data_IF_503819783588
#
_entry.id   IF_503819783588
#
_cell.length_a   1.000
_cell.length_b   1.000
_cell.length_c   1.000
_cell.angle_alpha   90.00
_cell.angle_beta   90.00
_cell.angle_gamma   90.00
#
_symmetry.space_group_name_H-M   'P 1'
#
loop_
_entity.id
_entity.type
_entity.pdbx_description
1 polymer ?
#
# COMPACT_ATOMS: atom_id res chain seq x y z
N UNK A 1 16.37 -4.60 -10.00
CA UNK A 1 16.28 -5.62 -10.88
C UNK A 1 16.13 -6.93 -10.55
N UNK A 2 16.91 -7.51 -9.60
CA UNK A 2 16.86 -8.72 -9.12
C UNK A 2 15.86 -9.11 -7.60
N UNK A 3 16.07 -7.82 -6.91
CA UNK A 3 15.91 -7.98 -5.46
C UNK A 3 14.17 -7.35 -5.34
N UNK A 4 13.38 -6.56 -6.34
CA UNK A 4 12.08 -6.06 -6.80
C UNK A 4 11.00 -7.31 -7.30
N UNK A 5 12.07 -8.27 -8.18
CA UNK A 5 11.14 -9.72 -8.71
C UNK A 5 10.85 -10.25 -7.51
N UNK A 6 11.80 -10.87 -6.89
CA UNK A 6 12.03 -11.86 -5.51
C UNK A 6 10.60 -11.61 -4.81
N UNK A 7 10.41 -10.29 -4.31
CA UNK A 7 9.59 -9.87 -3.17
C UNK A 7 8.12 -10.14 -4.18
N UNK A 8 7.87 -9.66 -5.01
CA UNK A 8 6.67 -9.64 -5.80
C UNK A 8 5.99 -11.01 -6.24
N UNK A 9 7.40 -11.86 -6.76
CA UNK A 9 6.96 -13.38 -7.32
C UNK A 9 5.51 -14.34 -5.87
N UNK A 10 6.21 -13.39 -4.73
CA UNK A 10 5.98 -14.16 -3.93
C UNK A 10 3.99 -14.14 -3.73
N UNK A 11 3.53 -13.03 -4.30
CA UNK A 11 2.19 -12.46 -4.35
C UNK A 11 1.43 -12.25 -5.74
N UNK A 12 1.97 -12.42 -6.44
CA UNK A 12 2.04 -13.07 -8.44
C UNK A 12 0.92 -14.44 -8.46
N UNK A 13 0.04 -14.36 -9.05
CA UNK A 13 -0.88 -14.70 -9.62
C UNK A 13 -1.77 -15.45 -8.30
N UNK A 14 -2.01 -14.51 -7.14
CA UNK A 14 -2.69 -15.10 -6.45
C UNK A 14 -3.86 -14.00 -6.18
N UNK A 15 -4.99 -15.22 -6.12
CA UNK A 15 -6.55 -14.52 -6.64
C UNK A 15 -7.17 -13.56 -5.40
N UNK A 16 -6.17 -14.00 -4.31
CA UNK A 16 -6.25 -13.54 -2.86
C UNK A 16 -5.08 -13.02 -1.91
N UNK A 17 -5.56 -11.75 -1.03
CA UNK A 17 -4.54 -11.36 -0.69
C UNK A 17 -4.41 -11.95 0.84
N UNK A 18 -3.13 -11.74 1.00
CA UNK A 18 -2.81 -11.98 2.61
C UNK A 18 -3.80 -11.35 4.10
N UNK A 19 -3.82 -12.04 4.67
CA UNK A 19 -4.48 -11.99 5.69
C UNK A 19 -4.00 -10.91 7.03
N UNK A 20 -2.23 -10.61 6.94
CA UNK A 20 -1.91 -9.72 7.43
C UNK A 20 -2.37 -8.38 7.99
N UNK A 21 -3.16 -7.72 6.93
CA UNK A 21 -3.44 -6.56 7.04
C UNK A 21 -5.01 -6.47 6.51
N UNK A 22 -5.80 -5.88 7.36
CA UNK A 22 -7.26 -5.29 7.49
C UNK A 22 -7.92 -4.25 7.27
N UNK A 23 -8.41 -3.62 6.03
CA UNK A 23 -8.88 -2.06 6.63
C UNK A 23 -10.06 -2.11 7.26
N UNK A 24 -9.91 -0.54 7.60
CA UNK A 24 -11.28 -0.89 8.82
C UNK A 24 -12.12 0.64 8.11
N UNK A 25 -11.34 1.56 7.44
CA UNK A 25 -11.92 2.94 6.90
C UNK A 25 -10.94 3.43 5.95
N UNK A 26 -11.60 3.62 5.03
CA UNK A 26 -11.09 4.67 4.08
C UNK A 26 -11.58 6.37 3.90
N UNK A 27 -10.53 7.06 4.08
CA UNK A 27 -11.14 8.91 3.53
C UNK A 27 -10.55 8.89 2.28
N UNK A 28 -11.15 9.25 1.79
CA UNK A 28 -10.74 9.40 0.48
C UNK A 28 -10.92 10.96 -0.12
N UNK A 29 -10.28 11.49 -0.85
CA UNK A 29 -10.44 12.78 -1.12
C UNK A 29 -9.96 12.89 -2.98
N UNK A 30 -10.79 13.22 -3.73
CA UNK A 30 -10.52 13.09 -5.06
C UNK A 30 -10.40 14.75 -5.42
N UNK A 31 -9.69 15.32 -6.21
CA UNK A 31 -9.48 16.16 -6.74
C UNK A 31 -9.58 16.16 -8.94
N UNK A 32 -10.49 16.25 -9.33
CA UNK A 32 -10.50 16.45 -10.88
C UNK A 32 -10.18 17.70 -11.47
N UNK A 33 -9.20 17.58 -12.67
CA UNK A 33 -8.95 18.20 -13.54
C UNK A 33 -9.60 17.97 -14.56
N UNK A 34 -10.69 18.18 -15.22
CA UNK A 34 -11.71 18.22 -16.45
C UNK A 34 -11.02 18.74 -17.02
N UNK A 35 -10.16 20.17 -17.53
CA UNK A 35 -9.59 20.77 -18.54
C UNK A 35 -8.43 19.65 -19.22
N UNK A 36 -7.84 18.88 -18.49
CA UNK A 36 -6.36 18.07 -18.50
C UNK A 36 -7.29 16.15 -18.76
N UNK A 37 -8.61 16.26 -18.08
CA UNK A 37 -8.90 15.27 -18.35
C UNK A 37 -8.07 13.84 -16.92
N UNK A 38 -7.45 14.28 -15.93
CA UNK A 38 -6.67 14.03 -15.09
C UNK A 38 -7.44 14.29 -13.44
N UNK A 39 -6.82 13.39 -12.83
CA UNK A 39 -7.00 13.54 -11.43
C UNK A 39 -6.01 13.53 -10.86
N UNK A 40 -6.27 14.19 -9.29
CA UNK A 40 -5.21 13.93 -8.15
C UNK A 40 -5.66 13.41 -6.65
N UNK A 41 -5.57 12.25 -6.19
CA UNK A 41 -6.15 11.63 -4.70
C UNK A 41 -5.40 11.73 -3.52
N UNK A 42 -5.85 11.69 -2.38
CA UNK A 42 -5.03 11.09 -1.35
C UNK A 42 -6.35 10.03 -0.47
N UNK A 43 -5.83 8.82 0.05
CA UNK A 43 -6.38 8.34 0.42
C UNK A 43 -5.66 8.07 1.85
N UNK A 44 -6.76 8.49 2.99
CA UNK A 44 -6.54 7.63 4.38
C UNK A 44 -6.95 6.69 4.74
N UNK A 45 -6.01 5.50 4.65
CA UNK A 45 -7.06 4.25 4.82
C UNK A 45 -6.57 3.97 6.75
N UNK A 46 -7.41 3.81 7.70
CA UNK A 46 -7.11 3.04 8.65
C UNK A 46 -7.39 1.35 8.48
N UNK A 47 -6.05 0.77 8.97
CA UNK A 47 -5.13 -0.62 9.12
C UNK A 47 -5.13 -1.11 9.98
N UNK A 48 -5.81 -2.42 10.05
CA UNK A 48 -5.28 -3.47 11.44
C UNK A 48 -4.38 -4.10 10.95
N UNK A 49 -3.13 -4.52 11.45
CA UNK A 49 -2.29 -5.52 11.38
C UNK A 49 -2.66 -6.40 12.07
N UNK A 50 -2.93 -7.88 11.42
CA UNK A 50 -3.05 -8.73 12.29
C UNK A 50 -1.97 -9.66 12.72
N UNK A 51 -0.82 -9.66 11.98
CA UNK A 51 0.59 -10.51 12.18
C UNK A 51 1.89 -9.67 11.70
N UNK A 52 3.05 -9.46 12.19
CA UNK A 52 4.17 -8.79 12.10
C UNK A 52 4.61 -8.79 10.32
N UNK A 53 4.50 -8.34 9.90
CA UNK A 53 4.90 -7.74 8.48
C UNK A 53 5.62 -6.79 7.84
N UNK A 54 6.59 -7.19 6.74
CA UNK A 54 7.37 -6.11 6.19
C UNK A 54 6.67 -5.38 4.98
N UNK A 55 5.82 -6.12 4.84
CA UNK A 55 4.80 -6.29 3.40
C UNK A 55 3.16 -5.17 3.56
N UNK A 56 2.85 -4.74 2.92
CA UNK A 56 1.51 -4.35 2.64
C UNK A 56 1.38 -4.50 0.99
N UNK A 57 -0.10 -5.22 0.76
CA UNK A 57 -0.22 -5.80 -0.58
C UNK A 57 -1.90 -4.72 -0.76
N UNK A 58 -2.02 -4.20 -1.77
CA UNK A 58 -3.21 -3.65 -2.22
C UNK A 58 -3.58 -3.88 -3.44
N UNK A 59 -4.75 -3.69 -3.66
CA UNK A 59 -5.04 -3.54 -5.58
C UNK A 59 -4.12 -2.26 -5.67
N UNK A 60 -3.86 -1.94 -7.20
CA UNK A 60 -3.72 -1.22 -8.06
C UNK A 60 -3.83 -1.09 -9.95
N UNK A 61 -4.26 -0.30 -10.48
CA UNK A 61 -4.04 -0.96 -11.80
C UNK A 61 -4.45 1.05 -12.12
N UNK A 62 -3.26 1.00 -13.06
CA UNK A 62 -2.92 2.87 -13.97
C UNK A 62 -2.94 3.78 -12.84
N UNK A 63 -2.42 3.59 -12.07
CA UNK A 63 -2.08 4.57 -10.64
C UNK A 63 -0.81 5.31 -10.70
N UNK A 64 -0.64 6.32 -10.82
CA UNK A 64 0.88 6.90 -10.46
C UNK A 64 0.79 6.94 -8.93
N UNK A 65 1.59 6.72 -7.99
CA UNK A 65 1.80 6.53 -6.73
C UNK A 65 2.96 7.49 -6.43
N UNK A 66 2.49 8.29 -5.59
CA UNK A 66 3.63 9.57 -5.66
C UNK A 66 4.16 9.84 -4.53
N UNK A 67 3.33 9.61 -3.14
CA UNK A 67 3.94 9.30 -1.76
C UNK A 67 3.54 8.30 -1.24
N UNK A 68 3.70 7.74 -0.23
CA UNK A 68 3.33 6.59 0.31
C UNK A 68 4.11 6.73 2.09
N UNK A 69 2.64 6.34 3.35
CA UNK A 69 3.40 6.08 4.56
C UNK A 69 2.31 5.76 5.39
N UNK A 70 2.89 4.75 6.38
CA UNK A 70 2.06 4.09 7.52
C UNK A 70 2.54 4.77 8.65
N UNK A 71 1.39 5.00 9.42
CA UNK A 71 1.74 5.31 10.75
C UNK A 71 0.87 4.78 11.62
N UNK A 72 1.87 3.84 12.65
CA UNK A 72 1.39 3.11 13.54
C UNK A 72 0.27 3.67 14.91
N UNK A 73 -0.43 3.14 15.78
CA UNK A 73 -1.13 3.86 16.89
C UNK A 73 -0.11 4.14 17.85
N UNK A 74 1.42 3.96 17.91
CA UNK A 74 2.69 4.31 18.73
C UNK A 74 3.31 5.78 18.01
N UNK A 75 2.68 6.10 16.64
CA UNK A 75 2.83 7.69 16.17
C UNK A 75 4.08 7.52 15.71
N UNK A 76 4.63 6.03 15.05
CA UNK A 76 5.99 5.88 14.54
C UNK A 76 5.80 5.85 13.01
N UNK A 77 6.32 6.54 11.95
CA UNK A 77 5.77 6.91 11.08
C UNK A 77 7.16 6.09 10.00
N UNK A 78 6.34 5.24 8.92
CA UNK A 78 6.95 4.30 8.03
C UNK A 78 7.18 4.81 6.67
N UNK A 79 8.19 4.98 6.22
CA UNK A 79 8.40 5.00 4.96
C UNK A 79 8.23 4.02 4.16
N UNK A 80 7.91 3.02 3.03
CA UNK A 80 8.27 2.14 2.39
C UNK A 80 9.80 2.06 1.74
N UNK A 81 10.44 1.66 1.61
CA UNK A 81 11.51 1.02 1.38
C UNK A 81 11.55 1.34 -0.30
N UNK A 82 10.43 0.66 -0.62
CA UNK A 82 10.11 0.16 -1.75
C UNK A 82 8.78 0.04 -2.04
N UNK A 83 8.21 0.54 -3.59
CA UNK A 83 6.88 0.28 -4.05
C UNK A 83 6.76 -0.12 -5.31
N UNK A 84 6.23 -1.37 -5.54
CA UNK A 84 6.16 -2.44 -6.48
C UNK A 84 4.57 -1.96 -7.05
N UNK A 85 4.53 -2.02 -8.41
CA UNK A 85 3.45 -1.57 -8.92
C UNK A 85 3.26 -3.09 -9.93
N UNK A 86 2.00 -3.57 -10.32
CA UNK A 86 2.19 -4.87 -11.04
C UNK A 86 0.84 -4.53 -11.37
N UNK A 87 1.33 -4.33 -13.17
CA UNK A 87 -0.38 -4.18 -14.08
C UNK A 87 -0.70 -5.03 -14.39
N UNK A 88 -0.39 -6.45 -14.53
CA UNK A 88 -1.04 -7.63 -15.03
C UNK A 88 -1.58 -8.47 -13.79
N UNK A 89 -1.24 -8.17 -12.66
CA UNK A 89 -1.47 -9.01 -11.96
C UNK A 89 -2.45 -8.04 -10.83
N UNK A 90 -2.74 -6.27 -11.40
CA UNK A 90 -3.36 -5.26 -10.57
C UNK A 90 -3.18 -5.05 -8.78
N UNK A 91 -1.88 -4.96 -8.71
CA UNK A 91 -1.41 -5.31 -7.14
C UNK A 91 -0.54 -3.82 -7.42
N UNK A 92 -0.32 -3.35 -5.50
CA UNK A 92 0.58 -2.88 -5.58
C UNK A 92 1.41 -3.25 -4.17
N UNK A 93 2.87 -3.43 -4.35
CA UNK A 93 3.09 -4.14 -2.93
C UNK A 93 4.04 -2.88 -2.31
N UNK A 94 3.97 -2.86 -1.06
CA UNK A 94 4.97 -1.84 -0.04
C UNK A 94 6.04 -2.33 0.39
N UNK A 95 6.76 -2.25 0.78
CA UNK A 95 7.80 -2.83 1.25
C UNK A 95 8.49 -2.31 2.10
N UNK A 96 9.11 -2.36 3.14
CA UNK A 96 9.10 -1.58 4.66
C UNK A 96 10.72 -2.33 5.31
N UNK A 97 11.51 -1.71 5.20
CA UNK A 97 12.92 -1.92 6.00
C UNK A 97 12.69 -2.50 7.32
N UNK A 98 11.78 -1.95 7.93
CA UNK A 98 11.34 -2.23 9.38
C UNK A 98 10.04 -3.12 9.36
N UNK A 99 9.62 -3.68 10.62
CA UNK A 99 8.53 -4.86 10.53
C UNK A 99 7.60 -3.95 10.80
N UNK A 100 6.22 -3.63 10.34
CA UNK A 100 5.23 -3.56 10.81
C UNK A 100 4.88 -4.07 12.38
N UNK A 101 4.45 -3.74 12.97
CA UNK A 101 3.76 -4.45 14.61
C UNK A 101 2.21 -4.96 14.83
N UNK A 102 2.02 -5.67 15.10
CA UNK A 102 0.76 -6.12 15.17
C UNK A 102 -0.25 -5.06 16.30
N UNK A 103 -1.02 -4.29 15.08
CA UNK A 103 -2.54 -3.23 15.82
C UNK A 103 -3.04 -2.17 14.80
N UNK A 104 -3.31 -1.15 15.18
CA UNK A 104 -3.94 -0.23 14.39
C UNK A 104 -2.70 0.64 13.82
N UNK A 105 -2.82 1.21 12.66
CA UNK A 105 -2.11 2.29 12.03
C UNK A 105 -2.81 2.47 11.13
N UNK A 106 -2.50 3.90 10.13
CA UNK A 106 -3.00 4.95 9.29
C UNK A 106 -2.24 4.66 8.10
N UNK A 107 -2.34 3.98 6.99
CA UNK A 107 -1.93 3.63 5.30
C UNK A 107 -2.22 5.30 4.66
N UNK A 108 -1.22 6.73 4.33
CA UNK A 108 -1.59 7.93 3.51
C UNK A 108 -0.90 6.94 2.38
N UNK A 109 -1.98 7.18 1.52
CA UNK A 109 -1.13 7.42 -0.05
C UNK A 109 -1.96 8.54 -1.35
#
# INVERSE_FOLDING_TARGET
MELEEEKLEQFKGQARFPEFAVPKRYDLTIKLDLSACTFSANVLIDVFINGVTKFLVLNALELVISQVSFTSSHKQKYVPSDIVVDGDDEILVLVFEEALDVGYGVLEI
#
